data_IF_340274111667
#
_entry.id   IF_340274111667
#
_cell.length_a   1.000
_cell.length_b   1.000
_cell.length_c   1.000
_cell.angle_alpha   90.00
_cell.angle_beta   90.00
_cell.angle_gamma   90.00
#
_symmetry.space_group_name_H-M   'P 1'
#
loop_
_entity.id
_entity.type
_entity.pdbx_description
1 polymer ?
#
# COMPACT_ATOMS: atom_id res chain seq x y z
N UNK A 1 -17.23 10.42 -34.32
CA UNK A 1 -18.47 9.80 -33.24
C UNK A 1 -19.20 10.75 -32.67
N UNK A 2 -20.24 10.78 -31.92
CA UNK A 2 -21.31 12.44 -31.96
C UNK A 2 -20.80 12.17 -29.95
N UNK A 3 -21.08 13.68 -29.70
CA UNK A 3 -20.89 13.66 -28.75
C UNK A 3 -21.53 13.40 -27.22
N UNK A 4 -22.97 13.02 -27.45
CA UNK A 4 -23.43 11.87 -26.73
C UNK A 4 -23.14 10.39 -26.83
N UNK A 5 -22.99 9.96 -27.89
CA UNK A 5 -22.22 8.37 -27.99
C UNK A 5 -21.32 8.74 -27.15
N UNK A 6 -20.15 9.41 -27.36
CA UNK A 6 -19.12 9.37 -26.68
C UNK A 6 -19.21 9.23 -24.69
N UNK A 7 -20.25 10.17 -24.87
CA UNK A 7 -20.60 10.45 -22.93
C UNK A 7 -21.05 9.14 -22.71
N UNK A 8 -21.75 8.55 -23.60
CA UNK A 8 -22.46 7.53 -22.96
C UNK A 8 -21.16 6.04 -22.63
N UNK A 9 -20.44 6.00 -23.62
CA UNK A 9 -19.61 5.30 -23.50
C UNK A 9 -18.56 5.65 -22.36
N UNK A 10 -18.40 7.00 -21.94
CA UNK A 10 -17.54 7.18 -20.98
C UNK A 10 -18.70 6.66 -19.60
N UNK A 11 -19.80 6.95 -19.62
CA UNK A 11 -20.39 6.62 -18.52
C UNK A 11 -20.41 5.18 -18.51
N UNK A 12 -20.50 4.15 -19.43
CA UNK A 12 -20.70 2.98 -19.44
C UNK A 12 -19.00 2.29 -19.04
N UNK A 13 -18.02 3.17 -19.54
CA UNK A 13 -16.77 2.60 -18.54
C UNK A 13 -16.58 3.06 -17.32
N UNK A 14 -17.19 4.05 -16.92
CA UNK A 14 -17.29 4.29 -15.52
C UNK A 14 -18.30 3.44 -14.38
N UNK A 15 -18.98 2.98 -14.62
CA UNK A 15 -20.21 1.99 -14.56
C UNK A 15 -19.51 0.58 -14.56
N UNK A 16 -18.62 0.23 -15.29
CA UNK A 16 -17.67 -0.67 -15.31
C UNK A 16 -16.46 -0.80 -14.27
N UNK A 17 -15.79 0.23 -13.83
CA UNK A 17 -14.59 0.57 -12.99
C UNK A 17 -15.32 0.69 -11.44
N UNK A 18 -16.70 0.64 -11.54
CA UNK A 18 -17.41 0.91 -10.03
C UNK A 18 -17.70 -0.62 -9.98
N UNK A 19 -17.94 -1.53 -10.97
CA UNK A 19 -18.05 -2.77 -11.10
C UNK A 19 -16.90 -3.72 -10.81
N UNK A 20 -16.15 -3.12 -11.08
CA UNK A 20 -14.29 -3.76 -11.17
C UNK A 20 -14.19 -3.91 -9.53
N UNK A 21 -14.20 -2.43 -8.58
CA UNK A 21 -13.82 -2.60 -7.91
C UNK A 21 -15.02 -3.53 -7.12
N UNK A 22 -15.96 -3.64 -7.20
CA UNK A 22 -17.00 -4.59 -6.29
C UNK A 22 -17.12 -5.82 -6.62
N UNK A 23 -16.39 -6.61 -7.43
CA UNK A 23 -15.76 -7.36 -7.84
C UNK A 23 -14.92 -8.22 -6.98
N UNK A 24 -13.63 -7.20 -7.15
CA UNK A 24 -12.74 -7.24 -6.09
C UNK A 24 -12.49 -7.52 -4.51
N UNK A 25 -14.03 -7.13 -4.38
CA UNK A 25 -14.59 -7.61 -2.84
C UNK A 25 -14.80 -8.52 -2.51
N UNK A 26 -14.86 -9.94 -3.12
CA UNK A 26 -14.74 -11.18 -3.03
C UNK A 26 -13.90 -12.33 -3.61
N UNK A 27 -13.27 -13.30 -3.39
CA UNK A 27 -12.32 -13.89 -4.29
C UNK A 27 -13.48 -14.92 -5.11
N UNK A 28 -14.34 -15.16 -5.08
CA UNK A 28 -15.91 -15.88 -5.52
C UNK A 28 -15.51 -14.61 -7.44
N UNK A 29 -15.86 -13.11 -7.04
CA UNK A 29 -15.79 -12.76 -8.09
C UNK A 29 -14.95 -11.66 -8.44
N UNK A 30 -13.40 -11.85 -8.02
CA UNK A 30 -11.93 -11.01 -8.04
C UNK A 30 -12.11 -11.26 -9.75
N UNK A 31 -12.33 -12.39 -10.51
CA UNK A 31 -11.93 -12.45 -12.06
C UNK A 31 -12.91 -11.75 -12.61
N UNK A 32 -14.21 -11.87 -12.20
CA UNK A 32 -15.34 -10.95 -12.70
C UNK A 32 -15.14 -9.32 -13.06
N UNK A 33 -14.87 -9.21 -12.06
CA UNK A 33 -13.99 -7.57 -11.60
C UNK A 33 -13.10 -7.48 -12.06
N UNK A 34 -11.97 -7.96 -11.84
CA UNK A 34 -10.63 -7.54 -13.28
C UNK A 34 -11.83 -7.56 -14.32
N UNK A 35 -12.12 -8.32 -15.31
CA UNK A 35 -13.07 -8.47 -16.62
C UNK A 35 -13.42 -6.85 -16.71
N UNK A 36 -14.56 -6.55 -15.78
CA UNK A 36 -15.01 -4.93 -15.91
C UNK A 36 -14.06 -4.43 -15.90
N UNK A 37 -13.12 -4.34 -15.07
CA UNK A 37 -11.49 -3.07 -15.16
C UNK A 37 -11.24 -2.97 -16.82
N UNK A 38 -10.98 -4.09 -17.49
CA UNK A 38 -10.05 -4.46 -18.72
C UNK A 38 -11.14 -4.03 -19.84
N UNK A 39 -12.49 -4.10 -19.50
CA UNK A 39 -13.26 -3.74 -20.78
C UNK A 39 -13.96 -2.54 -20.29
N UNK A 40 -14.11 -1.88 -19.22
CA UNK A 40 -14.36 -0.45 -18.94
C UNK A 40 -12.93 0.63 -19.38
N UNK A 41 -11.34 -0.06 -19.14
CA UNK A 41 -10.29 0.58 -20.02
C UNK A 41 -10.36 0.93 -21.75
N UNK A 42 -10.79 -0.66 -21.72
CA UNK A 42 -11.00 -0.83 -23.26
C UNK A 42 -11.83 0.55 -24.14
N UNK A 43 -13.39 0.43 -23.43
CA UNK A 43 -14.02 1.45 -23.89
C UNK A 43 -13.72 2.78 -23.89
N UNK A 44 -13.20 3.06 -22.44
CA UNK A 44 -12.36 4.65 -22.37
C UNK A 44 -11.61 4.76 -23.79
N UNK A 45 -10.72 3.88 -24.14
CA UNK A 45 -9.42 4.58 -24.76
C UNK A 45 -10.03 4.54 -26.13
N UNK A 46 -10.88 3.04 -26.39
CA UNK A 46 -11.50 3.51 -27.86
C UNK A 46 -12.70 4.51 -28.06
N UNK A 47 -13.05 4.73 -26.94
CA UNK A 47 -14.07 6.15 -27.30
C UNK A 47 -12.97 7.43 -27.35
N UNK A 48 -12.05 7.63 -26.74
CA UNK A 48 -11.05 8.59 -26.75
C UNK A 48 -10.53 8.83 -28.13
N UNK A 49 -9.89 7.61 -28.73
CA UNK A 49 -9.08 7.43 -30.36
C UNK A 49 -10.18 7.87 -31.16
N UNK A 50 -11.29 7.48 -31.12
CA UNK A 50 -12.57 7.60 -32.32
C UNK A 50 -13.08 8.93 -31.79
N UNK A 51 -13.47 9.54 -30.84
CA UNK A 51 -13.83 11.16 -30.67
C UNK A 51 -12.77 11.97 -31.08
N UNK A 52 -11.81 11.95 -31.21
CA UNK A 52 -10.31 13.26 -31.25
C UNK A 52 -10.45 12.93 -33.19
N UNK A 53 -11.31 12.11 -33.71
CA UNK A 53 -10.93 11.99 -35.28
C UNK A 53 -9.38 12.25 -35.65
N UNK A 54 -8.75 11.76 -35.22
CA UNK A 54 -7.22 11.45 -35.47
C UNK A 54 -6.95 11.26 -37.00
N UNK A 55 -6.64 12.37 -37.83
CA UNK A 55 -6.17 12.08 -39.41
C UNK A 55 -5.27 11.99 -39.74
N UNK A 56 -3.96 12.55 -39.39
CA UNK A 56 -2.93 12.77 -39.36
C UNK A 56 -1.68 10.64 -38.92
N UNK A 57 -1.25 9.96 -39.99
CA UNK A 57 -1.10 9.13 -39.47
C UNK A 57 0.68 8.86 -38.49
N UNK A 58 0.96 10.55 -38.62
CA UNK A 58 2.16 10.51 -37.58
C UNK A 58 1.54 10.68 -36.16
N UNK A 59 0.63 11.28 -35.63
CA UNK A 59 0.08 11.26 -33.95
C UNK A 59 -0.71 10.08 -34.32
N UNK A 60 -1.49 8.95 -35.03
CA UNK A 60 -1.53 7.97 -34.59
C UNK A 60 0.20 6.63 -34.59
N UNK A 61 1.24 7.12 -35.17
CA UNK A 61 2.37 6.28 -35.03
C UNK A 61 2.79 6.79 -33.44
N UNK A 62 3.03 8.07 -32.78
CA UNK A 62 2.92 8.12 -31.64
C UNK A 62 2.57 7.20 -30.77
N UNK A 63 0.62 7.57 -31.02
CA UNK A 63 -0.14 6.78 -29.63
C UNK A 63 0.50 5.33 -29.49
N UNK A 64 0.79 4.81 -31.31
CA UNK A 64 0.88 3.70 -30.99
C UNK A 64 1.98 2.79 -30.02
N UNK A 65 3.39 3.63 -30.87
CA UNK A 65 4.35 3.47 -30.23
C UNK A 65 4.46 3.46 -28.60
N UNK A 66 3.75 4.71 -28.46
CA UNK A 66 3.59 4.72 -26.50
C UNK A 66 3.13 4.01 -25.87
N UNK A 67 2.28 3.11 -26.39
CA UNK A 67 0.78 2.18 -25.78
C UNK A 67 1.86 1.06 -26.36
N UNK A 68 2.68 0.39 -27.15
CA UNK A 68 3.25 -0.90 -27.47
C UNK A 68 4.26 -0.54 -26.36
N UNK A 69 5.16 0.18 -26.07
CA UNK A 69 6.15 0.55 -25.60
C UNK A 69 5.66 0.18 -24.52
N UNK A 70 5.01 0.84 -23.58
CA UNK A 70 4.66 1.12 -21.98
C UNK A 70 3.64 -0.04 -21.41
N UNK A 71 3.01 -0.63 -22.81
CA UNK A 71 2.22 -1.50 -22.50
C UNK A 71 2.92 -2.85 -22.27
N UNK A 72 3.86 -3.10 -23.35
CA UNK A 72 5.18 -4.32 -23.38
C UNK A 72 5.63 -3.99 -21.94
N UNK A 73 6.39 -3.10 -21.62
CA UNK A 73 7.04 -3.00 -20.33
C UNK A 73 6.34 -3.28 -19.06
N UNK A 74 5.36 -2.85 -19.14
CA UNK A 74 4.41 -3.49 -18.07
C UNK A 74 4.36 -4.55 -17.90
N UNK A 75 3.83 -5.42 -19.31
CA UNK A 75 3.59 -6.73 -19.10
C UNK A 75 5.05 -7.62 -18.69
N UNK A 76 6.01 -7.16 -19.16
CA UNK A 76 7.03 -7.71 -18.62
C UNK A 76 7.27 -7.58 -17.74
N UNK A 77 7.84 -6.56 -16.94
CA UNK A 77 7.32 -6.35 -15.26
C UNK A 77 6.47 -7.32 -14.17
N UNK A 78 5.11 -7.26 -14.60
CA UNK A 78 4.09 -7.77 -13.98
C UNK A 78 4.01 -9.29 -14.24
N UNK A 79 4.78 -10.08 -15.24
CA UNK A 79 4.56 -11.58 -16.17
C UNK A 79 6.07 -11.86 -14.23
N UNK A 80 7.17 -10.87 -14.27
CA UNK A 80 8.17 -11.58 -13.86
C UNK A 80 8.61 -10.92 -11.99
N UNK A 81 8.02 -10.34 -11.70
CA UNK A 81 8.07 -10.03 -10.19
C UNK A 81 7.56 -10.69 -9.35
N UNK A 82 8.39 -10.80 -8.44
CA UNK A 82 7.88 -11.66 -7.05
C UNK A 82 7.01 -11.16 -6.39
N UNK A 83 5.97 -11.99 -5.77
CA UNK A 83 4.68 -11.31 -4.87
C UNK A 83 5.31 -10.57 -3.43
N UNK A 84 6.36 -11.16 -3.37
CA UNK A 84 7.18 -10.31 -1.96
C UNK A 84 7.86 -8.65 -2.50
N UNK A 85 7.53 -8.58 -3.65
CA UNK A 85 8.45 -7.50 -4.36
C UNK A 85 6.76 -6.42 -4.53
N UNK A 86 5.72 -6.45 -4.80
CA UNK A 86 4.50 -6.34 -4.98
C UNK A 86 3.98 -5.16 -4.51
N UNK A 87 4.84 -4.12 -2.97
CA UNK A 87 4.59 -3.30 -2.20
C UNK A 87 5.34 -2.04 -3.03
N UNK A 88 6.65 -2.35 -3.51
CA UNK A 88 7.17 -1.38 -4.28
C UNK A 88 7.13 -1.18 -5.53
N UNK A 89 6.83 -2.11 -6.28
CA UNK A 89 5.74 -2.04 -7.88
C UNK A 89 4.72 -1.31 -8.07
N UNK A 90 3.59 -1.23 -6.43
CA UNK A 90 2.95 -0.60 -6.38
C UNK A 90 3.02 0.77 -6.20
N UNK A 91 4.09 0.92 -5.39
CA UNK A 91 4.77 2.56 -5.40
C UNK A 91 5.54 3.44 -6.37
N UNK A 92 5.95 2.58 -7.52
CA UNK A 92 6.61 2.67 -8.86
C UNK A 92 5.63 3.34 -9.59
N UNK A 93 4.14 2.41 -9.71
CA UNK A 93 3.38 2.77 -10.95
C UNK A 93 2.87 3.75 -10.20
N UNK A 94 2.18 4.15 -9.37
CA UNK A 94 1.88 5.66 -8.24
C UNK A 94 2.85 6.50 -8.92
N UNK A 95 4.08 6.03 -9.29
CA UNK A 95 5.11 7.37 -9.63
C UNK A 95 4.64 7.99 -11.43
N UNK A 96 4.44 6.86 -12.03
CA UNK A 96 3.80 6.99 -13.56
C UNK A 96 2.60 7.26 -13.86
N UNK A 97 1.76 7.51 -12.77
CA UNK A 97 0.15 8.12 -13.03
C UNK A 97 0.33 9.49 -12.13
N UNK A 98 1.48 9.44 -11.50
CA UNK A 98 1.35 11.27 -11.09
C UNK A 98 2.79 12.13 -12.08
N UNK A 99 3.16 11.48 -13.05
CA UNK A 99 4.28 12.12 -14.47
C UNK A 99 3.30 12.54 -15.10
N UNK A 100 2.09 11.06 -15.35
CA UNK A 100 1.26 11.51 -16.63
C UNK A 100 0.37 12.47 -16.43
N UNK A 101 -0.14 13.12 -15.00
CA UNK A 101 -1.00 13.66 -14.48
C UNK A 101 -0.35 15.29 -14.82
N UNK A 102 1.35 15.17 -14.54
CA UNK A 102 1.81 16.28 -15.07
C UNK A 102 2.08 17.05 -16.23
N UNK A 103 2.40 15.29 -16.83
CA UNK A 103 2.73 15.69 -18.78
C UNK A 103 1.12 16.32 -19.28
N UNK A 104 0.05 15.77 -18.73
CA UNK A 104 -1.40 15.97 -19.35
C UNK A 104 -1.19 17.81 -18.99
N UNK A 105 -1.75 18.17 -17.86
CA UNK A 105 -1.22 19.29 -16.86
C UNK A 105 -0.59 20.20 -17.86
N UNK A 106 0.68 20.16 -18.46
CA UNK A 106 1.61 20.37 -19.32
C UNK A 106 1.07 20.75 -20.50
N UNK A 107 0.65 19.26 -20.93
CA UNK A 107 0.01 19.56 -22.46
C UNK A 107 -1.12 20.33 -22.76
N UNK A 108 -1.85 20.49 -21.46
CA UNK A 108 -3.53 21.51 -21.77
C UNK A 108 -2.59 23.32 -21.39
N UNK A 109 -2.10 23.14 -20.35
CA UNK A 109 -1.27 24.66 -20.49
C UNK A 109 -0.65 25.05 -21.70
N UNK A 110 0.23 24.07 -22.42
CA UNK A 110 0.62 24.42 -23.92
C UNK A 110 0.00 25.00 -24.55
N UNK A 111 -1.06 23.78 -24.90
CA UNK A 111 -1.92 23.92 -26.09
C UNK A 111 -3.49 23.96 -25.46
N UNK A 112 -3.70 25.37 -24.88
CA UNK A 112 -5.27 25.20 -24.35
C UNK A 112 -6.19 25.56 -25.12
N UNK A 113 -6.21 25.59 -26.53
CA UNK A 113 -7.22 25.73 -27.51
C UNK A 113 -7.44 24.14 -28.21
N UNK A 114 -6.44 23.06 -28.04
CA UNK A 114 -6.43 21.93 -28.50
C UNK A 114 -7.80 21.22 -27.38
N UNK A 115 -7.67 21.91 -25.85
CA UNK A 115 -8.47 21.17 -25.08
C UNK A 115 -10.17 22.03 -25.26
N UNK A 116 -9.96 23.29 -25.96
CA UNK A 116 -11.04 23.85 -25.17
C UNK A 116 -11.49 24.57 -24.14
N UNK A 117 -10.31 25.20 -23.49
CA UNK A 117 -10.31 25.61 -22.55
C UNK A 117 -9.78 26.78 -22.30
N UNK A 118 -9.58 27.37 -23.36
CA UNK A 118 -9.34 29.33 -23.88
C UNK A 118 -7.88 29.00 -24.75
N UNK A 119 -7.30 30.25 -24.88
CA UNK A 119 -5.87 30.15 -26.09
C UNK A 119 -5.11 30.65 -25.01
N UNK A 120 -3.46 30.60 -25.39
CA UNK A 120 -2.50 31.12 -24.85
C UNK A 120 -2.29 32.19 -24.58
N UNK A 121 -2.32 32.41 -23.00
CA UNK A 121 -2.37 33.70 -22.04
C UNK A 121 -3.59 34.39 -21.68
N UNK A 122 -4.42 33.37 -22.27
CA UNK A 122 -5.96 33.92 -21.80
C UNK A 122 -7.04 32.27 -21.20
N UNK A 123 -6.47 31.34 -20.63
CA UNK A 123 -6.98 30.11 -20.06
C UNK A 123 -8.35 30.32 -19.32
N UNK A 124 -9.46 29.74 -19.19
CA UNK A 124 -10.26 29.86 -18.42
C UNK A 124 -9.80 29.60 -16.53
N UNK A 125 -10.02 30.26 -16.09
CA UNK A 125 -9.56 30.48 -14.50
C UNK A 125 -10.41 29.16 -14.14
N UNK A 126 -11.47 28.47 -14.25
CA UNK A 126 -11.26 27.15 -13.49
C UNK A 126 -10.57 26.26 -14.31
N UNK A 127 -10.25 26.33 -15.36
CA UNK A 127 -9.33 25.38 -15.90
C UNK A 127 -7.64 25.18 -15.70
N UNK A 128 -7.51 26.82 -15.29
CA UNK A 128 -6.09 26.73 -14.22
C UNK A 128 -5.86 26.60 -12.67
N UNK A 129 -6.88 26.32 -12.13
CA UNK A 129 -7.33 25.55 -11.14
C UNK A 129 -7.26 24.26 -11.13
N UNK A 130 -7.95 23.59 -11.92
CA UNK A 130 -7.77 22.11 -12.18
C UNK A 130 -6.83 21.49 -12.78
N UNK A 131 -5.95 22.13 -13.63
CA UNK A 131 -4.58 22.00 -14.07
C UNK A 131 -3.50 22.26 -12.83
N UNK A 132 -3.05 23.45 -12.06
CA UNK A 132 -2.69 23.93 -11.17
C UNK A 132 -2.88 22.67 -10.06
N UNK A 133 -3.97 22.22 -9.97
CA UNK A 133 -4.02 21.32 -8.98
C UNK A 133 -3.54 19.48 -9.52
N UNK A 134 -4.19 19.10 -10.58
CA UNK A 134 -3.62 18.16 -11.13
C UNK A 134 -2.02 18.12 -11.40
N UNK A 135 -1.31 19.39 -11.87
CA UNK A 135 -0.24 18.95 -11.62
C UNK A 135 0.50 19.35 -10.35
N UNK A 136 0.43 19.76 -9.63
CA UNK A 136 0.56 20.06 -8.06
C UNK A 136 0.24 18.41 -7.41
N UNK A 137 -0.57 17.92 -7.56
CA UNK A 137 -0.46 16.63 -6.61
C UNK A 137 -0.31 15.22 -7.74
N UNK A 138 -0.29 15.30 -8.92
CA UNK A 138 0.82 14.71 -9.49
C UNK A 138 1.85 14.49 -9.67
N UNK A 139 2.91 15.89 -9.60
CA UNK A 139 4.23 16.41 -8.96
C UNK A 139 4.41 15.44 -7.82
N UNK A 140 3.60 15.81 -6.46
CA UNK A 140 3.73 15.11 -5.33
C UNK A 140 4.20 13.63 -5.18
N UNK A 141 2.61 13.08 -5.98
CA UNK A 141 2.67 12.07 -6.39
C UNK A 141 3.84 10.93 -6.29
N UNK A 142 4.58 11.44 -7.70
CA UNK A 142 5.35 11.00 -8.54
C UNK A 142 6.63 10.81 -7.46
N UNK A 143 6.95 12.43 -7.04
CA UNK A 143 8.52 12.45 -6.40
C UNK A 143 8.58 11.63 -4.79
N UNK A 144 6.90 11.96 -3.86
CA UNK A 144 6.77 10.42 -3.28
C UNK A 144 6.96 9.31 -3.51
N UNK A 145 5.92 8.88 -4.21
CA UNK A 145 6.05 7.69 -4.90
C UNK A 145 7.41 6.84 -4.97
N UNK A 146 8.75 7.82 -5.55
CA UNK A 146 9.78 7.51 -6.06
C UNK A 146 10.89 7.02 -3.89
N UNK A 147 10.44 7.61 -3.52
CA UNK A 147 11.12 7.73 -2.31
C UNK A 147 10.35 6.80 -1.81
N UNK A 148 9.20 6.58 -1.92
CA UNK A 148 8.39 5.33 -1.06
C UNK A 148 9.16 4.07 -1.99
N UNK A 149 9.35 3.81 -3.25
CA UNK A 149 9.97 2.57 -4.19
C UNK A 149 11.25 2.14 -3.47
N UNK A 150 12.42 3.42 -3.39
CA UNK A 150 13.41 3.81 -2.60
C UNK A 150 13.74 2.86 -1.32
N UNK A 151 12.67 3.67 -0.26
CA UNK A 151 13.32 2.62 0.64
C UNK A 151 12.31 1.52 0.80
N UNK A 152 11.31 0.89 0.29
CA UNK A 152 10.92 -0.28 0.25
C UNK A 152 11.96 -1.83 -0.80
N UNK A 153 12.03 -0.93 -1.68
CA UNK A 153 13.31 -1.62 -2.38
C UNK A 153 14.51 -1.45 -1.39
N UNK A 154 14.99 -1.07 -0.62
CA UNK A 154 16.06 -0.75 0.09
C UNK A 154 17.10 -0.25 -0.17
N UNK A 155 17.38 0.77 -1.60
CA UNK A 155 18.04 1.40 -2.01
C UNK A 155 18.43 2.90 -1.14
N UNK A 156 17.22 3.37 -0.77
CA UNK A 156 17.40 3.96 0.18
C UNK A 156 17.48 3.19 1.69
N UNK A 157 17.66 3.99 3.02
CA UNK A 157 17.41 3.89 4.49
C UNK A 157 15.99 3.95 4.44
N UNK A 158 15.55 3.02 5.45
CA UNK A 158 13.93 3.14 6.17
C UNK A 158 14.13 4.05 7.08
N UNK A 159 15.07 4.33 7.81
CA UNK A 159 15.20 5.12 9.04
C UNK A 159 14.84 7.08 8.40
N UNK A 160 13.86 7.42 9.40
CA UNK A 160 13.28 8.83 8.85
C UNK A 160 14.57 9.59 8.82
N UNK A 161 14.49 10.61 7.66
CA UNK A 161 15.42 11.94 7.71
C UNK A 161 15.04 13.32 7.75
N UNK A 162 15.45 13.79 8.95
CA UNK A 162 14.53 14.98 10.07
C UNK A 162 15.34 16.27 9.25
N UNK A 163 14.61 17.48 8.73
CA UNK A 163 14.98 18.67 7.86
C UNK A 163 14.93 19.49 9.06
N UNK A 164 15.81 20.01 9.86
CA UNK A 164 15.79 21.33 10.65
C UNK A 164 14.62 22.06 9.84
N UNK A 165 13.75 22.62 10.76
CA UNK A 165 12.66 23.61 10.41
C UNK A 165 11.51 23.07 9.21
N UNK A 166 11.64 21.63 9.33
CA UNK A 166 10.23 20.79 8.23
C UNK A 166 9.15 21.19 7.84
N UNK A 167 8.49 22.08 8.84
CA UNK A 167 7.25 21.80 9.10
C UNK A 167 6.65 23.25 8.46
N UNK A 168 7.75 24.34 9.04
CA UNK A 168 7.98 25.83 8.40
C UNK A 168 7.96 25.80 6.63
N UNK A 169 9.13 24.86 6.42
CA UNK A 169 9.46 24.84 5.34
C UNK A 169 8.39 24.13 3.93
N UNK A 170 7.81 23.35 4.53
CA UNK A 170 6.76 22.55 3.99
C UNK A 170 5.59 23.12 3.76
N UNK A 171 5.01 24.26 4.79
CA UNK A 171 4.13 25.03 4.71
C UNK A 171 4.27 26.63 3.87
N UNK A 172 5.62 26.80 3.90
CA UNK A 172 5.90 28.03 3.09
C UNK A 172 5.99 27.48 1.58
N UNK A 173 6.27 26.24 1.05
CA UNK A 173 6.22 26.21 -0.28
C UNK A 173 4.97 25.64 -0.58
N UNK A 174 4.28 24.64 0.12
CA UNK A 174 2.51 24.69 0.10
C UNK A 174 1.90 25.93 -0.55
N UNK A 175 2.40 26.94 0.53
CA UNK A 175 1.78 28.80 0.33
C UNK A 175 1.83 29.28 -0.84
N UNK A 176 3.48 28.63 -1.52
CA UNK A 176 4.01 29.34 -2.55
C UNK A 176 3.26 28.22 -3.71
N UNK A 177 3.19 27.48 -3.76
CA UNK A 177 2.28 26.22 -5.10
C UNK A 177 1.14 27.17 -4.93
N UNK A 178 0.20 27.09 -3.96
CA UNK A 178 -0.92 27.72 -3.74
C UNK A 178 -1.16 29.44 -4.70
N UNK A 179 -0.16 30.28 -4.32
CA UNK A 179 -0.21 31.37 -4.32
C UNK A 179 0.43 31.84 -5.51
N UNK A 180 0.82 30.69 -6.18
CA UNK A 180 1.47 30.49 -7.47
C UNK A 180 0.44 30.66 -8.84
N UNK A 181 -0.45 29.35 -8.02
CA UNK A 181 -1.70 28.95 -8.99
C UNK A 181 -2.95 30.30 -9.41
N UNK A 182 -3.20 30.80 -7.84
CA UNK A 182 -3.94 31.92 -8.13
C UNK A 182 -3.48 33.24 -8.51
N UNK A 183 -1.68 33.44 -8.48
CA UNK A 183 -1.35 34.44 -9.23
C UNK A 183 -1.66 34.26 -10.75
N UNK A 184 -1.52 32.99 -11.04
CA UNK A 184 -1.86 32.96 -12.70
C UNK A 184 -3.35 33.05 -12.86
N UNK A 185 -3.82 32.51 -11.91
CA UNK A 185 -5.67 33.41 -12.31
C UNK A 185 -5.74 34.59 -12.30
N UNK A 186 -5.17 35.39 -11.82
CA UNK A 186 -5.39 37.32 -11.65
C UNK A 186 -5.32 37.59 -12.82
N UNK A 187 -4.30 37.86 -13.66
CA UNK A 187 -3.92 38.51 -14.92
C UNK A 187 -3.57 37.22 -15.78
N UNK A 188 -4.02 37.33 -17.22
CA UNK A 188 -3.81 36.86 -18.30
C UNK A 188 -2.22 36.76 -18.33
N UNK A 189 -1.79 38.10 -17.89
CA UNK A 189 0.03 38.09 -18.21
C UNK A 189 0.90 37.11 -17.57
N UNK A 190 -0.38 36.82 -16.73
CA UNK A 190 0.89 35.47 -15.84
C UNK A 190 1.09 34.38 -16.01
N UNK A 191 -0.17 33.91 -17.21
CA UNK A 191 0.29 32.69 -17.62
C UNK A 191 1.37 32.15 -18.71
N UNK A 192 2.66 32.23 -17.89
CA UNK A 192 3.84 32.06 -18.55
C UNK A 192 4.42 30.63 -18.36
N UNK A 193 5.05 30.51 -19.03
CA UNK A 193 5.97 28.92 -19.08
C UNK A 193 6.19 28.90 -17.65
N UNK A 194 7.29 29.63 -17.42
CA UNK A 194 8.01 30.25 -16.19
C UNK A 194 7.71 30.36 -14.63
N UNK A 195 6.19 30.53 -14.53
CA UNK A 195 5.09 30.80 -13.85
C UNK A 195 4.81 29.27 -13.79
N UNK A 196 4.56 28.67 -14.51
CA UNK A 196 4.18 27.00 -14.65
C UNK A 196 4.94 26.13 -13.97
N UNK A 197 6.15 26.00 -14.95
CA UNK A 197 7.46 25.74 -14.42
C UNK A 197 7.92 25.74 -13.14
N UNK A 198 7.66 26.76 -12.31
CA UNK A 198 8.21 27.20 -10.68
C UNK A 198 7.11 26.25 -10.20
N UNK A 199 5.81 26.61 -10.24
CA UNK A 199 4.82 25.79 -9.63
C UNK A 199 4.88 23.95 -9.39
N UNK A 200 5.23 23.55 -10.62
CA UNK A 200 5.96 22.23 -11.01
C UNK A 200 6.98 21.59 -10.16
N UNK A 201 7.81 22.76 -10.55
CA UNK A 201 9.50 22.60 -9.85
C UNK A 201 8.50 22.27 -8.31
N UNK A 202 8.68 23.12 -7.74
CA UNK A 202 8.31 23.29 -6.30
C UNK A 202 7.10 22.28 -5.80
N UNK A 203 6.19 21.95 -6.41
CA UNK A 203 5.40 20.57 -6.37
C UNK A 203 6.16 19.15 -6.18
N UNK A 204 7.26 19.08 -7.04
CA UNK A 204 8.16 18.05 -6.76
C UNK A 204 9.48 17.96 -5.72
N UNK A 205 9.10 19.09 -4.92
CA UNK A 205 10.51 19.47 -4.16
C UNK A 205 9.34 19.18 -2.73
N UNK A 206 8.12 19.80 -2.67
CA UNK A 206 7.76 19.63 -1.23
C UNK A 206 7.29 17.98 -1.51
N UNK A 207 6.73 16.87 -3.17
CA UNK A 207 6.30 15.84 -2.34
C UNK A 207 7.75 14.66 -2.14
N UNK A 208 9.17 15.52 -2.39
CA UNK A 208 10.17 14.47 -1.93
C UNK A 208 10.31 15.02 -0.38
N UNK A 209 10.34 16.29 0.33
CA UNK A 209 10.23 16.77 1.57
C UNK A 209 8.95 15.99 2.40
N UNK A 210 7.76 15.72 1.71
CA UNK A 210 7.14 15.02 2.60
C UNK A 210 7.03 13.56 2.82
N UNK A 211 7.72 13.50 2.26
CA UNK A 211 8.11 11.65 2.12
C UNK A 211 8.97 10.82 3.18
N UNK A 212 10.49 12.03 2.63
CA UNK A 212 11.81 11.55 3.04
C UNK A 212 11.48 11.10 4.87
N UNK A 213 10.83 12.33 5.32
CA UNK A 213 11.11 12.06 6.97
C UNK A 213 10.40 11.04 7.74
N UNK A 214 9.71 10.10 6.54
CA UNK A 214 8.71 9.33 6.94
C UNK A 214 9.39 7.88 7.13
N UNK A 215 9.07 7.13 8.50
CA UNK A 215 9.99 5.98 8.35
C UNK A 215 9.55 4.72 7.51
N UNK A 216 10.19 3.71 6.80
CA UNK A 216 9.91 2.59 6.22
C UNK A 216 8.80 1.53 6.65
N UNK A 217 8.38 2.13 8.33
CA UNK A 217 6.73 1.48 8.78
C UNK A 217 5.87 1.81 7.80
N UNK A 218 5.81 2.76 7.58
CA UNK A 218 4.49 3.55 7.37
C UNK A 218 4.57 3.94 6.14
N UNK A 219 5.05 3.31 5.30
CA UNK A 219 5.67 3.52 4.05
C UNK A 219 4.25 2.78 2.73
N UNK A 220 4.07 1.87 3.97
CA UNK A 220 2.40 0.60 2.75
C UNK A 220 1.30 2.19 3.59
N UNK A 221 1.14 2.92 4.39
CA UNK A 221 0.28 3.85 4.56
C UNK A 221 0.59 5.09 3.45
N UNK A 222 1.64 5.49 3.59
CA UNK A 222 2.30 6.21 2.36
C UNK A 222 1.80 5.81 0.89
N UNK A 223 1.85 4.91 0.87
CA UNK A 223 1.85 4.53 -0.85
C UNK A 223 0.30 4.06 -0.87
N UNK A 224 -0.43 3.94 0.42
CA UNK A 224 -2.34 3.79 -0.12
C UNK A 224 -2.38 5.60 0.09
N UNK A 225 -1.78 6.35 0.66
CA UNK A 225 -2.32 7.84 0.45
C UNK A 225 -1.90 8.17 -0.81
N UNK A 226 -0.75 7.78 -1.50
CA UNK A 226 -0.46 8.87 -2.91
C UNK A 226 -0.88 7.99 -3.83
N UNK A 227 -1.51 6.69 -3.73
CA UNK A 227 -2.70 6.03 -4.75
C UNK A 227 -3.73 7.17 -4.37
N UNK A 228 -4.42 7.54 -3.62
CA UNK A 228 -5.14 8.53 -3.01
C UNK A 228 -4.75 9.81 -3.79
N UNK A 229 -3.74 10.06 -3.52
CA UNK A 229 -3.46 11.50 -4.61
C UNK A 229 -3.52 11.38 -5.81
N UNK A 230 -2.85 10.01 -6.73
CA UNK A 230 -3.16 9.77 -7.89
C UNK A 230 -4.50 9.84 -8.66
N UNK A 231 -5.37 9.29 -7.65
CA UNK A 231 -6.91 9.61 -8.05
C UNK A 231 -7.36 11.16 -8.29
N UNK A 232 -6.92 11.43 -7.43
CA UNK A 232 -7.74 13.10 -7.09
C UNK A 232 -6.81 13.96 -8.26
N UNK A 233 -5.75 13.81 -8.51
CA UNK A 233 -4.87 14.30 -9.65
C UNK A 233 -5.93 13.99 -11.17
N UNK A 234 -6.33 13.00 -11.24
CA UNK A 234 -6.30 12.37 -12.46
C UNK A 234 -8.14 13.26 -12.50
N UNK A 235 -8.95 13.06 -11.13
CA UNK A 235 -9.98 13.61 -11.36
C UNK A 235 -9.81 14.95 -11.79
N UNK A 236 -9.17 15.78 -11.22
CA UNK A 236 -8.62 17.63 -11.55
C UNK A 236 -7.97 17.39 -13.00
N UNK A 237 -7.45 16.85 -13.67
CA UNK A 237 -7.74 16.56 -14.90
C UNK A 237 -9.06 16.35 -15.97
N UNK A 238 -9.49 15.51 -15.46
CA UNK A 238 -10.65 14.64 -16.01
C UNK A 238 -11.39 16.30 -16.16
N UNK A 239 -11.50 17.14 -14.90
CA UNK A 239 -12.65 18.42 -14.98
C UNK A 239 -11.90 19.28 -16.06
N UNK A 240 -10.38 19.05 -15.91
CA UNK A 240 -9.79 19.78 -17.40
C UNK A 240 -9.76 19.67 -18.67
N UNK A 241 -10.18 18.37 -18.78
CA UNK A 241 -10.62 17.32 -19.87
C UNK A 241 -11.78 17.80 -20.33
N UNK A 242 -12.88 17.92 -19.14
CA UNK A 242 -14.48 17.81 -19.26
C UNK A 242 -14.54 15.93 -19.70
N UNK A 243 -13.67 15.21 -19.42
CA UNK A 243 -14.33 13.79 -19.21
C UNK A 243 -14.56 13.03 -18.23
N UNK A 244 -15.92 13.02 -18.26
CA UNK A 244 -16.45 12.23 -17.34
C UNK A 244 -15.98 10.81 -16.84
N UNK A 245 -15.30 9.91 -17.95
CA UNK A 245 -14.63 8.65 -17.09
C UNK A 245 -13.18 8.63 -15.90
N UNK A 246 -12.72 10.57 -16.55
CA UNK A 246 -11.37 10.23 -15.46
C UNK A 246 -11.79 10.97 -14.46
N UNK A 247 -13.09 11.91 -14.37
CA UNK A 247 -13.66 12.06 -13.18
C UNK A 247 -14.00 11.26 -12.14
N UNK A 248 -14.83 10.57 -12.86
CA UNK A 248 -15.13 9.31 -12.14
C UNK A 248 -14.47 8.40 -11.38
N UNK A 249 -13.59 7.94 -12.02
CA UNK A 249 -12.51 6.67 -12.02
C UNK A 249 -11.01 7.32 -11.48
N UNK A 250 -10.73 8.57 -11.39
CA UNK A 250 -10.05 9.36 -10.26
C UNK A 250 -10.74 9.50 -8.54
N UNK A 251 -12.36 9.97 -8.86
CA UNK A 251 -12.51 10.23 -7.37
C UNK A 251 -13.12 9.44 -6.86
N UNK A 252 -13.36 7.92 -7.60
CA UNK A 252 -13.16 6.56 -7.12
C UNK A 252 -11.64 5.78 -6.74
N UNK A 253 -11.17 6.37 -7.50
CA UNK A 253 -9.46 5.53 -6.72
C UNK A 253 -9.42 6.79 -5.63
N UNK A 254 -8.80 7.86 -5.74
CA UNK A 254 -9.00 8.65 -4.60
C UNK A 254 -9.84 8.24 -3.42
N UNK A 255 -11.17 8.13 -3.35
CA UNK A 255 -12.15 7.86 -2.40
C UNK A 255 -11.66 6.60 -1.47
N UNK A 256 -11.18 5.47 -2.56
CA UNK A 256 -10.92 4.25 -1.92
C UNK A 256 -9.29 4.65 -1.46
N UNK A 257 -8.19 4.51 -1.83
CA UNK A 257 -6.77 5.26 -1.30
C UNK A 257 -7.10 5.81 -0.06
N UNK A 258 -7.97 6.83 0.40
CA UNK A 258 -7.77 7.78 1.39
C UNK A 258 -8.73 6.66 2.32
N UNK A 259 -9.28 6.15 1.83
CA UNK A 259 -10.57 4.91 3.60
C UNK A 259 -9.31 3.68 3.38
N UNK A 260 -8.90 3.18 2.72
CA UNK A 260 -7.53 2.16 3.00
C UNK A 260 -6.58 2.77 3.71
N UNK A 261 -6.17 4.15 3.75
CA UNK A 261 -5.09 4.55 4.74
C UNK A 261 -5.56 5.08 5.93
N UNK A 262 -6.71 5.28 5.61
CA UNK A 262 -7.43 5.64 7.20
C UNK A 262 -7.80 4.23 8.39
N UNK A 263 -7.60 2.80 7.27
CA UNK A 263 -8.32 1.49 8.07
C UNK A 263 -6.52 1.30 8.19
N UNK A 264 -5.80 1.77 7.76
CA UNK A 264 -4.57 1.35 7.87
C UNK A 264 -3.44 1.67 9.21
N UNK A 265 -3.94 2.99 9.56
CA UNK A 265 -3.42 4.39 10.36
C UNK A 265 -4.92 3.26 11.27
N UNK A 266 -5.82 3.04 11.64
CA UNK A 266 -6.63 2.33 12.66
C UNK A 266 -5.57 1.12 13.07
N UNK A 267 -5.69 -0.05 12.02
CA UNK A 267 -5.24 -0.67 12.55
C UNK A 267 -3.60 -0.99 13.21
N UNK A 268 -2.97 -0.05 13.18
CA UNK A 268 -1.85 0.48 13.68
C UNK A 268 -2.06 1.45 15.25
N UNK A 269 -3.22 1.67 15.13
CA UNK A 269 -3.55 2.59 16.52
C UNK A 269 -2.55 4.12 16.40
N UNK A 270 -2.85 4.27 15.27
CA UNK A 270 -1.62 5.68 14.66
C UNK A 270 -3.20 6.65 14.14
N UNK A 271 -2.90 7.80 14.79
CA UNK A 271 -3.66 8.78 13.89
C UNK A 271 -2.92 9.46 12.53
N UNK A 272 -3.62 9.58 11.56
CA UNK A 272 -3.56 9.63 9.99
C UNK A 272 -2.87 10.80 10.24
N UNK A 273 -2.94 12.07 10.85
CA UNK A 273 -2.31 13.26 10.54
C UNK A 273 -0.75 13.18 11.54
N UNK A 274 -0.30 12.26 12.72
CA UNK A 274 0.95 12.02 13.20
C UNK A 274 1.89 10.97 11.58
N UNK A 275 0.97 10.50 11.21
CA UNK A 275 1.76 9.45 9.72
C UNK A 275 2.10 10.32 8.95
N UNK A 276 1.58 11.44 8.43
CA UNK A 276 1.78 12.31 7.37
C UNK A 276 2.56 13.51 8.07
N UNK A 277 2.63 13.63 9.34
CA UNK A 277 3.46 14.97 9.19
C UNK A 277 5.24 14.21 9.68
N UNK A 278 4.89 13.11 9.65
CA UNK A 278 6.16 12.62 9.99
C UNK A 278 7.07 12.80 11.49
N UNK A 279 5.60 12.24 12.25
CA UNK A 279 5.68 13.03 13.52
C UNK A 279 5.12 11.06 13.86
N UNK A 280 6.56 10.71 14.34
CA UNK A 280 6.46 9.08 15.60
C UNK A 280 5.14 9.85 16.29
N UNK A 281 4.41 9.35 16.19
CA UNK A 281 2.93 9.82 17.36
C UNK A 281 3.65 9.30 18.77
N UNK A 282 3.80 10.14 19.70
CA UNK A 282 3.98 10.12 20.90
C UNK A 282 5.30 10.83 21.13
N UNK A 283 5.04 11.78 22.47
CA UNK A 283 6.71 12.38 22.91
C UNK A 283 7.38 11.24 23.24
N UNK A 284 8.45 11.06 22.77
CA UNK A 284 9.55 10.10 23.05
C UNK A 284 9.41 9.97 24.29
N UNK A 285 8.42 9.29 24.93
CA UNK A 285 8.83 7.90 26.17
C UNK A 285 10.36 7.46 25.11
N UNK A 286 11.53 7.77 25.40
CA UNK A 286 12.86 7.21 25.54
C UNK A 286 12.31 6.09 25.67
N UNK A 287 12.87 4.50 25.07
CA UNK A 287 12.28 3.11 25.69
C UNK A 287 13.19 3.44 26.70
N UNK A 288 12.54 3.90 28.15
CA UNK A 288 13.41 3.88 29.22
C UNK A 288 13.17 2.04 30.16
N UNK A 289 12.55 1.12 28.99
CA UNK A 289 12.37 -0.21 29.44
C UNK A 289 13.68 -0.97 29.62
N UNK A 290 14.35 -1.43 31.46
CA UNK A 290 15.32 -2.26 31.24
C UNK A 290 15.22 -3.31 30.34
N UNK A 291 16.31 -3.76 29.63
CA UNK A 291 16.42 -4.89 28.43
C UNK A 291 16.20 -6.12 29.71
N UNK A 292 15.00 -6.50 29.18
CA UNK A 292 14.40 -7.81 29.74
C UNK A 292 15.19 -9.18 29.70
N UNK A 293 15.69 -9.07 31.34
CA UNK A 293 16.75 -10.23 31.19
C UNK A 293 16.15 -11.53 31.65
N UNK A 294 15.05 -11.85 31.77
CA UNK A 294 14.55 -13.06 32.17
C UNK A 294 14.79 -14.53 31.00
N UNK A 295 15.48 -15.22 31.33
CA UNK A 295 15.33 -16.61 30.16
C UNK A 295 14.22 -16.86 29.63
N UNK A 296 14.63 -16.98 28.16
CA UNK A 296 13.17 -17.41 27.49
C UNK A 296 13.44 -19.46 27.67
N UNK A 297 12.27 -19.76 26.92
CA UNK A 297 12.11 -21.07 27.36
C UNK A 297 12.70 -21.36 25.47
N UNK A 298 13.53 -21.87 24.85
CA UNK A 298 14.03 -22.51 24.17
C UNK A 298 13.19 -23.86 23.47
N UNK A 299 13.00 -24.48 22.50
CA UNK A 299 12.63 -25.39 21.98
C UNK A 299 13.03 -25.78 20.45
N UNK A 300 13.29 -26.94 19.97
CA UNK A 300 13.79 -27.34 18.71
C UNK A 300 12.32 -27.93 17.85
N UNK A 301 12.81 -27.98 16.64
CA UNK A 301 11.38 -28.03 15.59
C UNK A 301 11.34 -29.68 16.06
N UNK A 302 11.79 -30.76 16.63
CA UNK A 302 11.30 -31.69 17.03
C UNK A 302 10.05 -31.82 18.08
N UNK A 303 10.34 -30.88 19.20
CA UNK A 303 9.50 -30.71 20.24
C UNK A 303 7.83 -30.23 19.39
N UNK A 304 8.49 -29.07 18.48
CA UNK A 304 7.21 -28.03 17.85
C UNK A 304 6.51 -29.29 17.08
N UNK A 305 6.73 -30.11 16.49
CA UNK A 305 6.55 -30.86 15.68
C UNK A 305 5.36 -32.13 16.62
N UNK A 306 6.13 -32.37 17.67
CA UNK A 306 5.41 -33.16 18.70
C UNK A 306 4.10 -32.45 19.23
N UNK A 307 4.63 -31.43 19.79
CA UNK A 307 3.24 -30.47 20.63
C UNK A 307 2.02 -30.59 19.65
N UNK A 308 2.49 -30.27 18.17
CA UNK A 308 1.31 -29.68 17.34
C UNK A 308 0.58 -30.93 16.87
N UNK A 309 1.15 -31.89 16.92
CA UNK A 309 0.99 -33.39 16.45
C UNK A 309 0.21 -33.90 17.41
N UNK A 310 0.18 -33.53 18.78
CA UNK A 310 -1.12 -34.10 19.86
C UNK A 310 -1.98 -32.65 19.84
N UNK A 311 -2.08 -31.83 19.64
CA UNK A 311 -2.90 -30.89 19.41
C UNK A 311 -3.98 -31.10 19.12
N UNK A 312 -5.48 -30.23 19.50
CA UNK A 312 -6.37 -30.59 18.81
C UNK A 312 -6.53 -29.46 17.81
N UNK A 313 -6.18 -28.10 18.53
CA UNK A 313 -6.53 -27.03 17.39
C UNK A 313 -4.91 -25.99 17.27
N UNK A 314 -4.77 -25.75 16.05
CA UNK A 314 -3.16 -24.88 15.83
C UNK A 314 -3.65 -23.74 15.54
N UNK A 315 -3.80 -22.54 15.78
CA UNK A 315 -3.65 -21.26 14.80
C UNK A 315 -2.41 -20.50 14.66
N UNK A 316 -1.99 -20.19 13.19
CA UNK A 316 -0.61 -20.26 12.59
C UNK A 316 -1.33 -18.76 12.59
N UNK A 317 -0.27 -18.16 12.90
CA UNK A 317 -0.02 -16.20 13.00
C UNK A 317 1.49 -16.30 11.57
N UNK A 318 0.84 -15.75 10.41
CA UNK A 318 2.08 -15.37 9.58
C UNK A 318 2.40 -13.71 9.89
N UNK A 319 3.93 -13.17 9.52
CA UNK A 319 4.10 -12.63 9.87
C UNK A 319 5.21 -11.81 8.69
N UNK A 320 5.87 -10.53 8.63
CA UNK A 320 6.78 -10.45 7.60
C UNK A 320 7.94 -11.11 7.17
N UNK A 321 8.17 -11.93 8.47
CA UNK A 321 9.50 -12.73 8.31
C UNK A 321 9.25 -14.21 7.90
N UNK A 322 8.08 -14.55 7.61
CA UNK A 322 7.67 -15.88 6.78
C UNK A 322 8.11 -15.06 5.22
N UNK A 323 7.48 -14.34 4.82
CA UNK A 323 7.30 -13.80 3.38
C UNK A 323 9.21 -13.57 2.83
N UNK A 324 10.15 -12.91 4.16
CA UNK A 324 11.70 -12.91 3.73
C UNK A 324 11.78 -14.17 3.42
N UNK A 325 11.71 -14.99 4.38
CA UNK A 325 12.23 -16.61 3.93
C UNK A 325 11.56 -17.26 2.94
N UNK A 326 10.39 -16.88 2.64
CA UNK A 326 10.26 -17.44 1.43
C UNK A 326 9.14 -18.78 2.08
N UNK A 327 8.74 -18.58 3.02
CA UNK A 327 8.14 -20.12 3.61
C UNK A 327 6.91 -20.59 3.56
N UNK A 328 5.83 -19.60 3.15
CA UNK A 328 4.26 -20.08 3.06
C UNK A 328 4.29 -21.25 1.92
N UNK A 329 5.00 -21.64 1.44
CA UNK A 329 4.49 -22.99 0.86
C UNK A 329 5.36 -24.17 1.70
N UNK A 330 6.10 -24.11 2.51
CA UNK A 330 6.65 -25.16 3.68
C UNK A 330 5.69 -25.01 4.69
N UNK A 331 5.00 -24.00 4.87
CA UNK A 331 4.05 -23.83 5.80
C UNK A 331 2.74 -23.93 5.40
N UNK A 332 2.37 -24.59 4.51
CA UNK A 332 1.23 -25.02 3.45
C UNK A 332 1.15 -26.45 3.86
N UNK A 333 2.49 -26.82 3.34
CA UNK A 333 2.66 -28.56 3.92
C UNK A 333 2.77 -29.33 5.12
N UNK A 334 3.24 -28.27 6.11
CA UNK A 334 3.31 -28.53 7.72
C UNK A 334 1.60 -28.82 7.98
N UNK A 335 0.60 -27.47 7.50
CA UNK A 335 -0.48 -27.86 7.58
C UNK A 335 -0.97 -28.78 7.57
N UNK A 336 -1.06 -29.18 5.75
CA UNK A 336 -1.85 -30.42 5.27
C UNK A 336 -1.34 -31.67 5.59
N UNK A 337 -0.18 -31.95 6.73
CA UNK A 337 0.12 -32.98 7.32
C UNK A 337 -0.38 -32.70 8.74
N UNK A 338 -0.36 -31.70 9.46
CA UNK A 338 -1.09 -31.33 10.83
C UNK A 338 -2.93 -32.15 10.22
N UNK A 339 -3.21 -31.31 9.10
CA UNK A 339 -4.91 -31.80 9.08
C UNK A 339 -5.11 -33.25 8.70
N UNK A 340 -4.08 -33.95 8.13
CA UNK A 340 -3.98 -35.42 7.80
C UNK A 340 -3.89 -35.95 9.21
N UNK A 341 -3.73 -35.41 10.64
CA UNK A 341 -3.66 -36.10 12.02
C UNK A 341 -4.34 -35.69 12.61
N UNK A 342 -5.42 -34.94 11.68
CA UNK A 342 -6.68 -34.49 12.41
C UNK A 342 -6.51 -33.37 13.80
N UNK A 343 -5.69 -32.56 13.35
CA UNK A 343 -5.67 -31.36 13.90
C UNK A 343 -6.23 -30.04 12.99
N UNK A 344 -7.32 -29.28 13.84
CA UNK A 344 -8.05 -28.33 13.51
C UNK A 344 -7.08 -26.93 12.92
N UNK A 345 -6.71 -26.55 11.57
CA UNK A 345 -5.85 -25.70 11.37
C UNK A 345 -6.02 -24.18 10.79
N UNK A 346 -6.30 -23.34 11.79
CA UNK A 346 -6.66 -22.28 11.11
C UNK A 346 -5.48 -20.82 11.09
N UNK A 347 -5.44 -20.04 9.79
CA UNK A 347 -4.75 -18.77 9.91
C UNK A 347 -5.35 -17.91 10.54
N UNK A 348 -4.13 -16.72 11.69
CA UNK A 348 -5.28 -15.78 12.01
C UNK A 348 -4.07 -14.58 11.27
N UNK A 349 -4.98 -13.99 10.50
CA UNK A 349 -3.92 -12.44 9.59
C UNK A 349 -4.55 -11.07 10.52
N UNK A 350 -3.07 -10.89 11.07
CA UNK A 350 -3.33 -9.44 11.36
C UNK A 350 -3.25 -8.17 10.20
N UNK A 351 -3.92 -7.08 10.24
CA UNK A 351 -4.46 -6.19 9.26
C UNK A 351 -3.39 -5.77 8.82
N UNK A 352 -2.24 -5.22 9.43
CA UNK A 352 -1.02 -4.89 8.77
C UNK A 352 0.17 -5.99 9.05
N UNK A 353 0.11 -6.91 9.10
CA UNK A 353 0.98 -8.19 8.99
C UNK A 353 1.59 -7.61 7.58
N UNK A 354 2.82 -8.10 7.46
CA UNK A 354 3.69 -7.44 6.58
C UNK A 354 4.34 -6.37 6.17
N UNK A 355 4.59 -5.96 4.55
CA UNK A 355 5.18 -4.48 4.01
C UNK A 355 4.07 -3.85 2.96
N UNK A 356 2.78 -4.08 2.74
CA UNK A 356 1.76 -3.67 2.06
C UNK A 356 -0.08 -4.51 2.86
N UNK A 357 -1.15 -3.93 2.76
CA UNK A 357 -2.45 -4.53 2.84
C UNK A 357 -2.52 -5.89 2.14
N UNK A 358 -3.42 -6.64 3.02
CA UNK A 358 -3.31 -7.61 2.54
C UNK A 358 -2.31 -8.61 2.04
N UNK A 359 -0.86 -8.22 2.42
CA UNK A 359 0.35 -9.01 1.67
C UNK A 359 0.30 -10.11 2.43
N UNK A 360 -0.41 -10.74 3.92
CA UNK A 360 -0.15 -12.45 3.88
C UNK A 360 -1.08 -12.84 3.41
N UNK A 361 -2.41 -12.69 2.61
CA UNK A 361 -3.24 -13.09 1.86
C UNK A 361 -3.20 -13.62 0.85
N UNK A 362 -2.28 -12.53 0.16
CA UNK A 362 -1.62 -12.71 -1.24
C UNK A 362 -0.47 -14.05 -1.31
N UNK A 363 0.12 -13.82 -0.03
CA UNK A 363 1.45 -15.06 -0.15
C UNK A 363 0.57 -16.72 0.32
N UNK A 364 -0.43 -16.56 1.12
CA UNK A 364 -1.19 -17.41 1.32
C UNK A 364 -2.04 -18.35 0.32
N UNK A 365 -2.03 -17.41 -0.50
CA UNK A 365 -3.16 -17.76 -1.70
C UNK A 365 -2.05 -18.48 -2.63
N UNK A 366 -1.10 -17.77 -3.02
CA UNK A 366 0.03 -17.92 -3.71
C UNK A 366 0.54 -19.50 -3.25
N UNK A 367 0.82 -19.78 -2.38
CA UNK A 367 0.61 -21.02 -1.49
C UNK A 367 -0.25 -22.18 -1.50
N UNK A 368 -1.88 -21.60 -2.30
CA UNK A 368 -3.07 -22.30 -2.54
C UNK A 368 -3.46 -22.76 -0.79
N UNK A 369 -3.45 -22.39 -0.13
CA UNK A 369 -4.02 -22.17 1.50
C UNK A 369 -5.63 -21.74 0.75
N UNK A 370 -6.28 -22.27 1.19
CA UNK A 370 -7.61 -21.96 1.39
C UNK A 370 -8.60 -21.03 2.15
N UNK A 371 -9.10 -19.98 1.49
CA UNK A 371 -9.77 -19.11 1.89
C UNK A 371 -10.57 -18.80 3.34
N UNK A 372 -11.43 -20.15 3.44
CA UNK A 372 -11.85 -20.16 4.83
C UNK A 372 -11.51 -20.85 5.79
N UNK A 373 -10.40 -20.99 5.67
CA UNK A 373 -9.18 -21.51 7.24
C UNK A 373 -8.13 -20.19 7.04
N UNK A 374 -8.81 -18.75 6.54
CA UNK A 374 -7.99 -17.62 6.97
C UNK A 374 -8.78 -16.69 7.26
N UNK A 375 -8.97 -15.91 8.28
CA UNK A 375 -9.46 -15.14 9.02
C UNK A 375 -8.68 -14.35 9.63
N UNK A 376 -9.76 -13.00 9.53
CA UNK A 376 -9.11 -11.92 10.09
C UNK A 376 -9.09 -11.69 11.68
N UNK A 377 -8.25 -10.58 12.28
CA UNK A 377 -8.51 -10.22 13.59
C UNK A 377 -9.33 -10.44 14.32
N UNK A 378 -10.10 -9.87 14.06
CA UNK A 378 -11.71 -9.83 14.57
C UNK A 378 -12.58 -11.13 14.83
N UNK A 379 -12.42 -11.81 13.77
CA UNK A 379 -12.87 -13.19 13.70
C UNK A 379 -12.19 -14.55 14.31
N UNK A 380 -11.45 -14.35 14.63
CA UNK A 380 -10.34 -15.24 15.17
C UNK A 380 -10.05 -15.14 17.07
N UNK A 381 -9.92 -13.45 17.29
CA UNK A 381 -9.30 -13.29 18.55
C UNK A 381 -9.94 -14.16 19.68
N UNK A 382 -11.34 -14.13 19.31
CA UNK A 382 -12.25 -14.48 20.81
C UNK A 382 -11.72 -16.42 20.95
N UNK A 383 -11.07 -17.02 19.82
CA UNK A 383 -10.57 -18.47 19.72
C UNK A 383 -8.93 -19.26 20.30
N UNK A 384 -8.32 -18.25 20.26
CA UNK A 384 -7.00 -18.29 21.26
C UNK A 384 -7.09 -18.90 22.64
N UNK A 385 -7.89 -18.39 22.86
CA UNK A 385 -8.74 -19.57 24.65
C UNK A 385 -8.72 -20.49 24.56
N UNK A 386 -8.91 -21.01 23.57
CA UNK A 386 -9.91 -22.28 23.35
C UNK A 386 -8.70 -22.93 22.43
N UNK A 387 -7.55 -22.48 22.07
CA UNK A 387 -6.53 -23.13 20.60
C UNK A 387 -5.66 -23.77 21.70
N UNK A 388 -4.83 -24.84 21.46
CA UNK A 388 -4.12 -25.41 21.87
C UNK A 388 -2.63 -24.90 21.83
N UNK A 389 -2.56 -24.30 20.51
CA UNK A 389 -1.29 -23.65 20.00
C UNK A 389 -1.21 -22.79 18.96
N UNK A 390 -0.78 -21.77 19.41
CA UNK A 390 -0.33 -20.79 18.61
C UNK A 390 1.04 -20.65 18.19
N UNK A 391 1.09 -21.06 16.70
CA UNK A 391 2.27 -21.00 15.69
C UNK A 391 2.38 -19.55 15.30
N UNK A 392 3.67 -19.11 15.71
CA UNK A 392 3.35 -17.69 15.10
C UNK A 392 5.09 -17.45 14.20
N UNK A 393 4.63 -17.08 13.36
CA UNK A 393 5.96 -17.16 12.29
C UNK A 393 6.34 -15.72 11.64
N UNK A 394 7.53 -15.11 12.15
CA UNK A 394 8.05 -14.38 11.32
C UNK A 394 7.18 -12.69 11.88
N UNK A 395 6.30 -12.79 13.06
CA UNK A 395 5.54 -11.88 13.16
C UNK A 395 6.60 -11.20 14.44
N UNK A 396 6.09 -10.31 14.92
CA UNK A 396 6.84 -9.25 16.39
C UNK A 396 5.58 -9.10 17.02
N UNK A 397 5.50 -7.36 16.29
CA UNK A 397 4.64 -6.53 17.29
C UNK A 397 2.94 -6.37 16.81
N UNK A 398 2.75 -7.36 16.07
CA UNK A 398 1.28 -7.91 15.88
C UNK A 398 0.87 -8.86 17.19
N UNK A 399 2.05 -9.37 17.77
CA UNK A 399 1.68 -10.19 18.94
C UNK A 399 2.09 -9.79 20.32
N UNK A 400 2.62 -8.43 20.13
CA UNK A 400 3.41 -7.94 21.66
C UNK A 400 1.86 -7.61 22.56
N UNK A 401 2.25 -7.86 23.52
CA UNK A 401 0.99 -7.67 24.45
C UNK A 401 1.43 -6.21 25.46
N UNK A 402 2.62 -5.32 25.17
CA UNK A 402 3.01 -4.32 25.55
C UNK A 402 1.94 -3.65 24.70
N UNK A 403 0.77 -3.36 23.72
CA UNK A 403 0.15 -2.84 22.89
C UNK A 403 -1.29 -2.90 24.33
N UNK A 404 -0.96 -3.68 25.33
CA UNK A 404 -2.43 -3.63 26.15
C UNK A 404 -2.21 -3.16 27.69
N UNK A 405 -0.70 -3.38 28.02
CA UNK A 405 -0.23 -3.77 28.89
C UNK A 405 0.70 -2.60 29.67
N UNK A 406 1.17 -1.88 28.81
CA UNK A 406 2.03 -0.64 28.55
C UNK A 406 1.71 0.19 28.01
N UNK A 407 1.23 1.50 28.68
CA UNK A 407 0.92 3.06 28.54
C UNK A 407 1.94 3.74 27.80
N UNK A 408 3.33 3.45 27.91
CA UNK A 408 4.35 3.78 27.32
C UNK A 408 5.13 3.57 26.11
N UNK A 409 4.78 2.24 25.92
CA UNK A 409 4.72 1.76 24.84
C UNK A 409 4.75 2.26 23.70
N UNK A 410 5.12 2.27 22.31
CA UNK A 410 4.94 2.85 21.13
C UNK A 410 3.67 2.24 20.78
N UNK A 411 3.47 1.40 20.68
CA UNK A 411 2.34 0.43 20.08
C UNK A 411 1.32 0.17 21.00
N UNK A 412 0.90 0.79 22.09
CA UNK A 412 -0.36 0.63 22.72
C UNK A 412 -1.24 1.56 22.26
N UNK A 413 -2.32 0.45 22.50
CA UNK A 413 -3.60 0.62 21.75
C UNK A 413 -3.68 0.00 20.80
N UNK A 414 -2.86 -0.28 20.22
CA UNK A 414 -2.85 -1.47 18.79
C UNK A 414 -3.70 -2.50 19.09
N UNK A 415 -4.80 -3.00 18.29
CA UNK A 415 -5.33 -4.17 18.04
C UNK A 415 -4.27 -4.91 17.79
N UNK A 416 -4.13 -6.33 18.86
CA UNK A 416 -3.12 -6.92 18.41
C UNK A 416 -3.92 -8.65 18.22
N UNK A 417 -2.99 -9.92 17.94
CA UNK A 417 -3.53 -11.03 17.89
C UNK A 417 -3.40 -11.71 19.47
N UNK A 418 -4.20 -12.36 20.37
CA UNK A 418 -4.41 -12.87 21.55
C UNK A 418 -3.53 -14.30 21.66
N UNK A 419 -2.58 -14.13 20.71
CA UNK A 419 -2.15 -15.67 21.00
C UNK A 419 -1.18 -16.12 22.29
N UNK A 420 -1.11 -15.20 23.15
CA UNK A 420 -0.45 -15.00 24.39
C UNK A 420 -1.82 -16.06 25.41
N UNK A 421 -3.30 -16.44 25.10
CA UNK A 421 -4.18 -16.82 25.49
C UNK A 421 -3.82 -18.37 25.44
N UNK A 422 -3.59 -18.77 24.42
CA UNK A 422 -3.34 -20.21 23.57
C UNK A 422 -2.20 -20.82 24.61
N UNK A 423 -3.14 -22.12 24.90
CA UNK A 423 -2.15 -23.51 25.69
C UNK A 423 -0.66 -23.19 25.72
N UNK A 424 -0.39 -23.29 24.14
CA UNK A 424 1.11 -22.97 23.75
C UNK A 424 1.75 -22.08 23.09
N UNK A 425 2.59 -21.06 23.37
CA UNK A 425 3.12 -20.47 21.82
C UNK A 425 4.26 -20.99 21.10
N UNK A 426 4.27 -20.95 20.37
CA UNK A 426 5.59 -21.33 19.32
C UNK A 426 5.70 -20.51 19.02
N UNK A 427 7.18 -19.88 19.08
CA UNK A 427 7.54 -18.72 18.40
C UNK A 427 8.76 -18.45 17.29
N UNK A 428 8.57 -18.35 15.90
CA UNK A 428 10.02 -18.39 15.13
C UNK A 428 10.40 -17.37 14.66
N UNK A 429 11.92 -17.06 15.29
CA UNK A 429 12.75 -16.09 14.64
C UNK A 429 13.99 -16.12 14.95
N UNK A 430 14.66 -15.44 13.70
CA UNK A 430 16.27 -15.55 13.53
C UNK A 430 16.72 -15.88 15.19
N UNK A 431 16.49 -14.69 16.33
CA UNK A 431 17.15 -13.94 16.96
C UNK A 431 16.32 -13.14 17.90
N UNK A 432 16.98 -12.66 19.06
CA UNK A 432 15.79 -11.70 20.00
C UNK A 432 15.78 -10.51 19.39
N UNK A 433 16.29 -9.82 18.24
CA UNK A 433 16.14 -8.33 17.95
C UNK A 433 14.74 -8.34 17.44
N UNK A 434 14.63 -7.30 17.71
CA UNK A 434 13.22 -6.17 17.75
C UNK A 434 12.35 -6.65 16.73
N UNK A 435 10.82 -6.23 16.85
CA UNK A 435 10.02 -6.07 15.64
C UNK A 435 10.27 -4.78 14.40
N UNK A 436 9.44 -4.45 13.99
CA UNK A 436 9.12 -3.02 13.28
C UNK A 436 9.31 -1.98 14.21
N UNK A 437 8.47 -1.86 15.16
CA UNK A 437 8.58 -0.53 16.25
C UNK A 437 9.59 -0.43 16.82
N UNK A 438 10.50 -1.31 17.16
CA UNK A 438 11.74 -0.99 18.08
C UNK A 438 11.77 -1.27 19.50
N UNK A 439 10.67 -1.85 19.65
CA UNK A 439 10.51 -2.40 20.85
C UNK A 439 10.19 -4.10 21.13
N UNK A 440 11.23 -4.34 22.33
CA UNK A 440 10.92 -6.29 23.07
C UNK A 440 9.71 -6.71 22.87
N UNK A 441 9.35 -7.57 22.84
CA UNK A 441 8.39 -8.39 23.29
C UNK A 441 7.86 -9.02 24.44
N UNK A 442 7.13 -8.67 25.59
CA UNK A 442 7.10 -9.48 26.48
C UNK A 442 6.57 -10.87 26.35
N UNK A 443 5.90 -11.38 24.93
CA UNK A 443 5.80 -12.44 24.72
C UNK A 443 6.32 -13.59 24.87
N UNK A 444 7.93 -13.20 24.76
CA UNK A 444 8.98 -13.93 24.41
C UNK A 444 9.52 -14.48 25.98
N UNK A 445 9.02 -14.09 27.11
CA UNK A 445 9.10 -14.15 28.49
C UNK A 445 7.97 -14.94 29.13
N UNK A 446 7.06 -15.45 28.55
CA UNK A 446 6.13 -16.14 29.07
C UNK A 446 5.95 -17.08 29.38
N UNK A 447 5.48 -18.06 30.10
CA UNK A 447 6.18 -19.57 30.81
C UNK A 447 5.00 -20.31 29.88
N UNK A 448 3.79 -20.20 28.81
CA UNK A 448 3.74 -20.63 28.49
C UNK A 448 4.15 -20.46 26.84
N UNK A 449 5.31 -19.42 26.44
CA UNK A 449 5.82 -19.22 24.99
C UNK A 449 7.31 -20.35 24.90
N UNK A 450 7.39 -20.89 23.28
CA UNK A 450 8.81 -21.17 23.11
C UNK A 450 9.44 -20.57 22.50
N UNK A 451 10.31 -20.44 22.39
CA UNK A 451 10.85 -19.46 21.00
C UNK A 451 12.01 -20.75 20.11
N UNK A 452 11.48 -20.80 19.00
CA UNK A 452 12.19 -21.01 18.03
C UNK A 452 13.35 -20.90 16.99
N UNK A 453 14.38 -20.80 17.55
CA UNK A 453 15.30 -19.95 16.98
C UNK A 453 16.46 -20.56 15.53
N UNK A 454 15.30 -19.96 14.27
CA UNK A 454 15.92 -20.74 13.31
C UNK A 454 15.32 -19.28 12.04
N UNK A 455 15.83 -19.14 11.13
CA UNK A 455 15.17 -19.23 9.92
C UNK A 455 13.78 -19.63 9.41
N UNK A 456 12.76 -18.86 9.47
CA UNK A 456 11.57 -19.24 9.45
C UNK A 456 11.21 -20.59 7.97
N UNK A 457 11.95 -20.62 6.90
CA UNK A 457 11.24 -21.37 6.22
C UNK A 457 12.21 -22.78 6.48
N UNK A 458 13.77 -22.92 7.08
CA UNK A 458 14.69 -23.59 7.38
C UNK A 458 13.49 -24.38 9.30
N UNK A 459 12.81 -23.70 9.58
CA UNK A 459 12.49 -24.41 10.88
C UNK A 459 11.41 -25.23 10.74
N UNK A 460 10.14 -24.26 9.53
CA UNK A 460 8.93 -25.01 9.20
C UNK A 460 9.61 -26.17 8.38
N UNK A 461 10.44 -26.61 7.32
CA UNK A 461 11.01 -28.15 6.86
C UNK A 461 11.70 -28.78 7.85
N UNK A 462 12.30 -28.76 9.03
CA UNK A 462 12.42 -29.45 10.38
C UNK A 462 11.56 -29.86 11.06
N UNK A 463 10.28 -28.93 11.43
CA UNK A 463 8.96 -29.63 11.88
C UNK A 463 8.41 -30.19 10.95
N UNK A 464 8.15 -30.26 9.52
CA UNK A 464 7.96 -31.19 8.19
C UNK A 464 8.17 -32.61 8.29
N UNK A 465 9.71 -32.25 8.39
CA UNK A 465 10.55 -33.37 8.76
C UNK A 465 10.22 -34.45 9.97
N UNK A 466 9.68 -33.47 11.12
CA UNK A 466 9.29 -34.11 12.47
C UNK A 466 8.17 -35.07 12.51
N UNK A 467 6.90 -34.75 11.46
CA UNK A 467 5.44 -34.77 11.35
C UNK A 467 5.99 -36.29 10.91
N UNK A 468 6.28 -36.54 9.82
CA UNK A 468 6.47 -37.98 8.91
C UNK A 468 7.49 -38.02 7.39
#
# INVERSE_FOLDING_TARGET
MSANLAALAYLASGVLFIMALRGLSSPETSRQGNLFGMVGMAIAVGTTLIRQDITDPTVWTFIAVGVIIGGGIGAIIANRIAMTAMPQLVAAFHSLVGLAAVLVAWAAFMSPEAFGIGVAGNIKMASIIEMGLGVAIGAITFSGSVIAFAKLQGTMSGAPIILPGRHLINILLAAAIIGGVVWLCIDPANQTIEAFLIITALSFVIGFLLIIPIGGADMPVVVSMLNSYSGWAAAALGFTLENTALIITGALVGSSGAILSYIMCKGMNRSFISVILGGFGGETATASGEVETRPVKQGSADDAAFIMKNAGTVIIVPGYGMAVAQAQHALREMADMLKAEGVDVKYAIHPVAGRMPGHMNVLLAEANVPYDEVFELEDINSEFSQADVAFVIGANDVTNPSAKTDPASPIFGMPILDVEKAGTVLFIKRGMGSGYAGVENELFFRDNTMMLFSDAKKMVEEIVKGLG
#
